data_IF_156218879179
#
_entry.id   IF_156218879179
#
_cell.length_a   1.000
_cell.length_b   1.000
_cell.length_c   1.000
_cell.angle_alpha   90.00
_cell.angle_beta   90.00
_cell.angle_gamma   90.00
#
_symmetry.space_group_name_H-M   'P 1'
#
loop_
_entity.id
_entity.type
_entity.pdbx_description
1 polymer ?
#
# COMPACT_ATOMS: atom_id res chain seq x y z
N UNK A 1 -15.78 19.68 -12.18
CA UNK A 1 -14.01 19.18 -11.49
C UNK A 1 -14.01 18.94 -12.93
N UNK A 2 -12.46 19.54 -13.29
CA UNK A 2 -11.88 18.94 -14.96
C UNK A 2 -10.79 18.28 -14.34
N UNK A 3 -10.43 17.50 -16.00
CA UNK A 3 -9.85 16.13 -16.11
C UNK A 3 -8.26 17.08 -16.27
N UNK A 4 -8.23 17.85 -16.45
CA UNK A 4 -6.78 18.59 -16.09
C UNK A 4 -5.45 18.39 -14.90
N UNK A 5 -6.84 18.88 -13.84
CA UNK A 5 -6.68 18.44 -12.52
C UNK A 5 -6.12 17.70 -12.11
N UNK A 6 -7.05 16.53 -12.91
CA UNK A 6 -6.64 15.04 -12.47
C UNK A 6 -5.96 14.12 -13.08
N UNK A 7 -5.61 14.72 -14.21
CA UNK A 7 -4.43 14.19 -14.91
C UNK A 7 -2.73 14.91 -14.23
N UNK A 8 -3.03 16.18 -13.76
CA UNK A 8 -1.60 16.62 -12.89
C UNK A 8 -1.89 15.95 -11.59
N UNK A 9 -2.61 15.92 -10.96
CA UNK A 9 -2.65 15.04 -9.76
C UNK A 9 -1.96 13.76 -9.88
N UNK A 10 -2.14 12.45 -11.39
CA UNK A 10 -1.59 11.62 -11.18
C UNK A 10 -0.29 11.82 -11.73
N UNK A 11 0.19 12.82 -12.44
CA UNK A 11 1.63 13.02 -12.86
C UNK A 11 2.33 13.17 -11.73
N UNK A 12 1.78 13.88 -10.85
CA UNK A 12 2.70 13.96 -9.31
C UNK A 12 2.80 12.82 -8.61
N UNK A 13 1.80 12.35 -8.74
CA UNK A 13 1.74 10.70 -7.43
C UNK A 13 2.70 9.71 -8.26
N UNK A 14 2.48 9.65 -9.54
CA UNK A 14 3.38 9.04 -10.19
C UNK A 14 5.33 9.31 -10.42
N UNK A 15 5.26 10.11 -10.18
CA UNK A 15 6.86 11.02 -9.65
C UNK A 15 7.33 10.59 -8.58
N UNK A 16 6.45 10.85 -7.79
CA UNK A 16 6.50 10.79 -6.69
C UNK A 16 7.32 9.51 -5.87
N UNK A 17 6.13 8.40 -6.47
CA UNK A 17 6.12 6.88 -6.73
C UNK A 17 7.65 6.47 -7.02
N UNK A 18 8.01 7.01 -8.25
CA UNK A 18 9.33 6.98 -8.69
C UNK A 18 10.41 7.26 -8.34
N UNK A 19 10.49 8.36 -7.36
CA UNK A 19 11.38 8.96 -6.77
C UNK A 19 11.63 8.08 -5.50
N UNK A 20 10.92 7.72 -5.11
CA UNK A 20 10.25 6.93 -3.53
C UNK A 20 11.35 5.01 -4.18
N UNK A 21 10.57 4.72 -5.42
CA UNK A 21 11.33 3.71 -5.78
C UNK A 21 12.93 3.70 -5.80
N UNK A 22 12.79 4.70 -6.70
CA UNK A 22 14.69 5.24 -6.87
C UNK A 22 15.44 4.94 -5.66
N UNK A 23 14.67 5.87 -4.75
CA UNK A 23 15.82 6.35 -3.32
C UNK A 23 16.09 4.86 -2.71
N UNK A 24 14.99 4.14 -2.68
CA UNK A 24 14.68 2.36 -1.88
C UNK A 24 15.75 1.41 -2.56
N UNK A 25 15.49 1.68 -3.88
CA UNK A 25 16.47 0.05 -4.98
C UNK A 25 17.68 0.65 -5.70
N UNK A 26 17.83 2.05 -5.19
CA UNK A 26 19.35 2.73 -6.62
C UNK A 26 18.66 2.15 -7.97
N UNK A 27 17.73 1.46 -8.11
CA UNK A 27 17.19 1.32 -9.74
C UNK A 27 16.95 2.61 -10.52
N UNK A 28 17.03 2.54 -11.73
CA UNK A 28 17.02 3.36 -12.58
C UNK A 28 16.19 3.21 -13.98
N UNK A 29 15.59 1.52 -13.85
CA UNK A 29 14.93 1.02 -14.39
C UNK A 29 13.43 0.82 -14.16
N UNK A 30 13.16 1.83 -15.36
CA UNK A 30 11.63 2.31 -15.37
C UNK A 30 10.60 0.94 -15.47
N UNK A 31 10.92 -0.43 -16.17
CA UNK A 31 10.12 -1.30 -16.24
C UNK A 31 10.05 -2.07 -15.06
N UNK A 32 11.07 -2.39 -14.38
CA UNK A 32 10.96 -2.71 -12.55
C UNK A 32 10.17 -1.93 -12.20
N UNK A 33 10.12 -0.66 -12.28
CA UNK A 33 9.06 0.15 -11.36
C UNK A 33 7.58 -0.60 -11.60
N UNK A 34 6.86 -0.34 -13.05
CA UNK A 34 5.99 -0.47 -13.30
C UNK A 34 5.71 -1.88 -12.85
N UNK A 35 6.12 -2.90 -12.72
CA UNK A 35 6.14 -4.20 -12.51
C UNK A 35 6.15 -4.12 -10.61
N UNK A 36 7.04 -3.18 -9.88
CA UNK A 36 6.90 -3.35 -8.55
C UNK A 36 5.80 -2.50 -8.03
N UNK A 37 4.91 -1.63 -8.56
CA UNK A 37 4.33 -0.61 -7.74
C UNK A 37 3.11 -1.17 -8.03
N UNK A 38 2.59 -1.28 -6.80
CA UNK A 38 1.33 -1.94 -6.30
C UNK A 38 0.01 -0.73 -6.46
N UNK A 39 0.62 0.99 -6.31
CA UNK A 39 -0.34 1.64 -6.42
C UNK A 39 -0.02 2.70 -4.48
N UNK A 40 -0.66 3.64 -4.72
CA UNK A 40 -0.52 4.70 -3.77
C UNK A 40 -2.23 4.62 -2.82
N UNK A 41 -1.95 4.70 -1.61
CA UNK A 41 -3.03 4.36 -0.54
C UNK A 41 -3.03 5.36 0.33
N UNK A 42 -4.34 5.68 0.72
CA UNK A 42 -4.42 6.78 2.24
C UNK A 42 -3.58 6.41 3.28
N UNK A 43 -2.78 5.60 3.71
CA UNK A 43 -2.02 5.48 4.79
C UNK A 43 -2.13 3.89 4.57
N UNK A 44 -1.01 3.76 5.36
CA UNK A 44 -0.34 2.18 5.85
C UNK A 44 -1.48 1.22 5.85
N UNK A 45 -2.38 1.81 7.02
CA UNK A 45 -3.46 0.68 7.53
C UNK A 45 -4.66 0.37 6.43
N UNK A 46 -4.84 1.46 5.76
CA UNK A 46 -5.92 1.30 4.62
C UNK A 46 -5.19 0.44 3.75
N UNK A 47 -3.74 0.55 3.26
CA UNK A 47 -2.97 -0.66 2.64
C UNK A 47 -3.66 -2.14 3.48
N UNK A 48 -2.98 -2.17 4.23
CA UNK A 48 -3.04 -3.76 5.22
C UNK A 48 -4.21 -3.93 5.37
N UNK A 49 -5.60 -2.96 5.66
CA UNK A 49 -6.59 -3.58 5.49
C UNK A 49 -7.46 -3.99 4.12
N UNK A 50 -6.90 -3.36 3.25
CA UNK A 50 -7.14 -4.06 1.71
C UNK A 50 -6.11 -5.49 1.61
N UNK A 51 -4.90 -5.79 2.08
CA UNK A 51 -4.42 -6.91 1.98
C UNK A 51 -4.84 -7.96 2.60
N UNK A 52 -5.34 -7.57 4.24
CA UNK A 52 -6.08 -8.94 4.44
C UNK A 52 -7.35 -9.33 4.26
N UNK A 53 -8.02 -8.23 3.72
CA UNK A 53 -9.16 -8.67 3.04
C UNK A 53 -8.92 -9.14 1.49
N UNK A 54 -7.64 -9.17 0.67
CA UNK A 54 -7.53 -10.01 -0.66
C UNK A 54 -6.81 -11.38 0.14
N UNK A 55 -5.98 -11.86 1.66
CA UNK A 55 -5.72 -12.73 2.12
C UNK A 55 -7.48 -13.76 2.62
N UNK A 56 -8.06 -12.74 2.48
CA UNK A 56 -9.46 -13.80 3.00
C UNK A 56 -9.35 -13.61 4.41
N UNK A 57 -9.37 -13.09 4.81
CA UNK A 57 -9.69 -12.28 6.47
C UNK A 57 -11.16 -11.92 6.83
N UNK A 58 -11.77 -11.65 6.12
CA UNK A 58 -12.85 -10.87 6.33
C UNK A 58 -13.71 -12.04 6.42
N UNK A 59 -13.42 -13.12 5.50
CA UNK A 59 -14.12 -14.38 5.18
C UNK A 59 -13.92 -15.34 6.18
N UNK A 60 -13.03 -15.15 6.86
CA UNK A 60 -13.19 -15.73 8.07
C UNK A 60 -13.24 -15.26 9.54
N UNK A 61 -13.38 -13.71 9.82
CA UNK A 61 -14.08 -12.93 10.69
C UNK A 61 -15.86 -12.85 10.60
N UNK A 62 -16.20 -12.92 9.37
CA UNK A 62 -18.01 -13.62 9.16
C UNK A 62 -18.30 -14.98 9.70
N UNK A 63 -17.37 -16.04 10.02
CA UNK A 63 -17.84 -17.27 10.98
C UNK A 63 -17.74 -17.58 12.56
N UNK A 64 -16.88 -16.00 12.62
CA UNK A 64 -17.46 -15.99 14.36
C UNK A 64 -18.32 -15.79 14.80
N UNK A 65 -18.77 -16.61 15.63
CA UNK A 65 -20.63 -15.81 16.47
C UNK A 65 -20.47 -14.38 16.27
N UNK A 66 -21.69 -13.55 15.71
CA UNK A 66 -21.94 -12.03 15.74
C UNK A 66 -21.32 -11.13 17.48
N UNK A 67 -21.49 -11.94 18.15
CA UNK A 67 -21.15 -10.97 19.00
C UNK A 67 -19.23 -10.87 19.84
N UNK A 68 -18.56 -11.72 19.25
CA UNK A 68 -17.52 -11.80 18.99
C UNK A 68 -16.84 -10.91 17.71
N UNK A 69 -17.54 -10.83 16.86
CA UNK A 69 -17.00 -9.88 15.47
C UNK A 69 -17.23 -8.82 15.92
N UNK A 70 -17.92 -8.16 17.33
CA UNK A 70 -18.29 -6.76 17.52
C UNK A 70 -16.65 -6.69 18.45
N UNK A 71 -16.31 -7.25 18.78
CA UNK A 71 -14.82 -7.32 19.97
C UNK A 71 -13.34 -7.24 19.07
N UNK A 72 -13.50 -7.85 17.43
CA UNK A 72 -12.24 -8.00 16.94
C UNK A 72 -11.93 -7.22 15.87
N UNK A 73 -10.52 -6.29 15.88
CA UNK A 73 -10.02 -5.60 15.28
C UNK A 73 -8.92 -6.15 14.28
N UNK A 74 -8.70 -6.11 13.55
CA UNK A 74 -7.47 -6.71 12.69
C UNK A 74 -6.87 -5.07 12.57
N UNK A 75 -5.61 -5.83 12.75
CA UNK A 75 -4.08 -4.27 12.73
C UNK A 75 -3.57 -4.30 11.67
N UNK A 76 -4.42 -3.53 10.52
CA UNK A 76 -3.68 -3.67 9.15
C UNK A 76 -2.08 -2.99 8.98
N UNK A 77 -1.96 -2.08 9.44
CA UNK A 77 -0.78 -1.08 10.13
C UNK A 77 0.55 -2.57 10.61
N UNK A 78 0.25 -3.29 11.68
CA UNK A 78 1.00 -4.20 11.82
C UNK A 78 0.91 -5.16 10.67
N UNK A 79 0.49 -5.70 10.17
CA UNK A 79 0.44 -6.41 8.88
C UNK A 79 1.36 -6.22 7.81
N UNK A 80 0.97 -5.05 7.38
CA UNK A 80 2.01 -4.73 6.72
C UNK A 80 3.21 -4.31 6.67
N UNK A 81 3.35 -4.26 8.44
CA UNK A 81 4.66 -3.98 8.92
C UNK A 81 5.67 -5.60 8.83
N UNK A 82 4.79 -6.13 9.30
CA UNK A 82 5.63 -7.85 9.36
C UNK A 82 6.12 -8.51 7.80
N UNK A 83 5.54 -8.05 6.72
CA UNK A 83 5.06 -8.35 5.23
C UNK A 83 6.35 -7.27 4.86
N UNK A 84 7.28 -5.92 5.32
CA UNK A 84 7.81 -5.23 5.27
C UNK A 84 9.09 -5.90 5.90
N UNK A 85 9.10 -6.37 6.97
CA UNK A 85 10.26 -6.89 7.75
C UNK A 85 10.88 -8.24 6.89
N UNK A 86 9.77 -9.07 6.79
CA UNK A 86 9.57 -9.85 5.69
C UNK A 86 10.47 -9.48 3.96
N UNK A 87 10.73 -8.62 3.83
CA UNK A 87 11.14 -8.10 2.78
C UNK A 87 10.30 -8.84 1.52
N UNK A 88 9.07 -8.59 1.74
CA UNK A 88 8.00 -8.61 0.65
C UNK A 88 7.32 -7.32 -0.05
N UNK A 89 7.03 -6.81 0.87
CA UNK A 89 6.89 -4.98 0.55
C UNK A 89 7.61 -3.92 0.90
N UNK A 90 8.09 -2.98 -0.08
CA UNK A 90 8.61 -1.72 0.61
C UNK A 90 7.00 -0.80 0.49
N UNK A 91 7.31 0.22 1.21
CA UNK A 91 6.70 1.29 1.46
C UNK A 91 7.11 2.24 1.89
N UNK A 92 6.45 3.03 1.57
CA UNK A 92 7.05 4.49 1.55
C UNK A 92 5.61 5.62 1.99
N UNK A 93 5.94 6.72 3.17
CA UNK A 93 5.17 7.11 3.47
C UNK A 93 5.43 8.66 3.11
N UNK A 94 4.18 9.30 2.18
CA UNK A 94 4.58 10.44 2.28
C UNK A 94 4.91 11.17 2.95
N UNK A 95 5.69 12.37 3.37
CA UNK A 95 6.73 13.19 3.71
C UNK A 95 5.08 14.34 4.91
N UNK A 96 4.57 14.35 4.30
CA UNK A 96 3.24 15.63 4.06
C UNK A 96 1.71 14.71 4.90
N UNK A 97 2.37 13.44 4.50
CA UNK A 97 1.00 12.31 5.40
C UNK A 97 -0.22 12.42 4.41
N UNK A 98 -0.09 12.56 3.07
CA UNK A 98 -0.87 12.56 2.02
C UNK A 98 -1.52 11.38 1.73
N UNK A 99 -0.39 10.37 1.68
CA UNK A 99 -0.43 9.03 1.28
C UNK A 99 0.78 8.35 1.66
N UNK A 100 0.96 6.81 1.07
CA UNK A 100 1.44 5.68 1.71
C UNK A 100 1.39 5.28 -0.24
N UNK A 101 2.65 4.69 -0.48
CA UNK A 101 3.15 4.41 -1.98
C UNK A 101 3.69 2.64 -1.59
N UNK A 102 3.31 2.02 -1.94
CA UNK A 102 3.23 0.45 -1.96
C UNK A 102 4.70 -0.57 -3.01
N UNK A 103 5.19 -1.03 -3.11
CA UNK A 103 5.78 -1.82 -3.86
C UNK A 103 6.15 -3.05 -3.74
N UNK A 104 6.11 -3.97 -4.51
CA UNK A 104 6.63 -5.81 -4.19
C UNK A 104 8.12 -5.74 -4.25
N UNK A 105 8.27 -6.22 -3.11
CA UNK A 105 9.64 -6.58 -2.57
C UNK A 105 10.59 -7.89 -3.78
N UNK A 106 10.18 -8.37 -4.33
CA UNK A 106 10.37 -9.19 -4.89
C UNK A 106 10.50 -9.13 -6.83
N UNK A 107 9.86 -8.04 -6.98
CA UNK A 107 10.56 -7.46 -8.58
C UNK A 107 11.24 -6.85 -8.66
#
# INVERSE_FOLDING_TARGET
MNSETQEAQRNIEQETAWYAFQYWTGSQDETRFREAYMGRYASREEFGRQLLSSLGADGRLTRLPDWLQAYIRLDGEAVVRDFEQAGQLWVFDAPDHSGTYVFDGYS
#
